data_IF_622677532721
#
_entry.id   IF_622677532721
#
_cell.length_a   1.000
_cell.length_b   1.000
_cell.length_c   1.000
_cell.angle_alpha   90.00
_cell.angle_beta   90.00
_cell.angle_gamma   90.00
#
_symmetry.space_group_name_H-M   'P 1'
#
loop_
_entity.id
_entity.type
_entity.pdbx_description
1 polymer ?
#
# COMPACT_ATOMS: atom_id res chain seq x y z
N UNK A 1 -8.72 -2.04 16.36
CA UNK A 1 -9.98 -1.92 17.52
C UNK A 1 -9.55 -0.96 18.55
N UNK A 2 -8.29 -1.66 19.00
CA UNK A 2 -7.48 -0.85 20.27
C UNK A 2 -7.39 0.46 20.20
N UNK A 3 -6.54 0.92 18.99
CA UNK A 3 -6.38 2.38 18.54
C UNK A 3 -7.46 3.18 18.37
N UNK A 4 -9.04 2.50 17.47
CA UNK A 4 -10.21 3.42 17.40
C UNK A 4 -11.06 3.43 18.71
N UNK A 5 -10.86 2.64 19.63
CA UNK A 5 -11.36 2.52 21.14
C UNK A 5 -10.81 3.66 21.94
N UNK A 6 -9.36 4.09 21.64
CA UNK A 6 -8.69 5.31 22.55
C UNK A 6 -9.04 6.25 21.53
N UNK A 7 -8.83 6.36 20.35
CA UNK A 7 -9.41 7.27 19.58
C UNK A 7 -11.09 8.09 19.61
N UNK A 8 -11.74 7.36 20.54
CA UNK A 8 -13.29 7.68 20.65
C UNK A 8 -13.17 8.26 22.07
N UNK A 9 -12.28 8.54 22.69
CA UNK A 9 -11.94 8.96 23.94
C UNK A 9 -11.44 10.53 23.58
N UNK A 10 -10.74 10.96 22.83
CA UNK A 10 -10.66 12.03 22.28
C UNK A 10 -11.31 13.12 21.24
N UNK A 11 -11.94 13.89 22.29
CA UNK A 11 -13.01 14.98 21.82
C UNK A 11 -11.89 15.94 21.03
N UNK A 12 -11.03 16.27 21.05
CA UNK A 12 -10.28 17.17 19.84
C UNK A 12 -10.13 16.56 18.86
N UNK A 13 -10.16 15.33 18.29
CA UNK A 13 -9.22 14.68 17.27
C UNK A 13 -10.39 14.94 15.87
N UNK A 14 -10.12 15.60 14.59
CA UNK A 14 -10.50 15.75 13.77
C UNK A 14 -10.61 14.94 12.58
N UNK A 15 -9.74 14.39 12.49
CA UNK A 15 -9.35 13.37 10.92
C UNK A 15 -8.31 11.84 11.91
N UNK A 16 -8.99 11.02 11.14
CA UNK A 16 -8.09 9.86 11.16
C UNK A 16 -7.76 9.48 10.06
N UNK A 17 -6.28 8.72 9.48
CA UNK A 17 -5.94 8.38 8.62
C UNK A 17 -5.94 6.93 8.82
N UNK A 18 -6.43 6.23 8.24
CA UNK A 18 -5.65 4.23 8.48
C UNK A 18 -5.60 3.87 7.06
N UNK A 19 -4.45 3.49 7.16
CA UNK A 19 -3.41 2.78 5.86
C UNK A 19 -3.81 1.33 6.12
N UNK A 20 -4.03 0.90 5.09
CA UNK A 20 -4.85 -0.58 4.34
C UNK A 20 -3.60 -0.88 3.56
N UNK A 21 -4.49 -1.87 2.68
CA UNK A 21 -3.24 -2.15 1.24
C UNK A 21 -4.51 -2.23 0.14
N UNK A 22 -3.37 -2.28 -0.86
CA UNK A 22 -4.22 -3.06 -2.75
C UNK A 22 -5.19 -4.55 -2.64
N UNK A 23 -4.75 -5.37 -1.27
CA UNK A 23 -4.87 -6.83 -0.77
C UNK A 23 -6.24 -6.91 -0.28
N UNK A 24 -7.06 -5.73 0.09
CA UNK A 24 -8.02 -5.41 0.65
C UNK A 24 -9.46 -6.51 -0.31
N UNK A 25 -9.07 -5.95 -1.08
CA UNK A 25 -10.23 -6.30 -2.45
C UNK A 25 -10.38 -8.03 -2.59
N UNK A 26 -11.72 -8.78 -2.83
CA UNK A 26 -12.16 -10.08 -2.61
C UNK A 26 -11.42 -10.91 -3.94
N UNK A 27 -11.74 -9.84 -5.11
CA UNK A 27 -11.32 -10.29 -6.67
C UNK A 27 -10.17 -9.55 -7.23
N UNK A 28 -9.28 -10.24 -7.62
CA UNK A 28 -7.79 -9.73 -8.07
C UNK A 28 -8.11 -10.16 -9.75
N UNK A 29 -9.54 -10.43 -10.35
CA UNK A 29 -9.26 -10.98 -11.54
C UNK A 29 -8.63 -9.62 -12.52
N UNK A 30 -8.70 -9.37 -13.63
CA UNK A 30 -8.04 -8.67 -14.52
C UNK A 30 -8.69 -7.29 -14.72
N UNK A 31 -9.84 -7.05 -13.82
CA UNK A 31 -11.13 -5.81 -13.43
C UNK A 31 -10.10 -4.90 -12.88
N UNK A 32 -10.67 -3.66 -13.60
CA UNK A 32 -9.73 -2.54 -12.51
C UNK A 32 -10.36 -2.52 -11.36
N UNK A 33 -9.82 -2.47 -10.14
CA UNK A 33 -10.73 -2.25 -9.05
C UNK A 33 -10.95 -1.10 -8.65
N UNK A 34 -11.61 -0.36 -7.96
CA UNK A 34 -12.33 0.75 -7.38
C UNK A 34 -12.38 0.85 -5.90
N UNK A 35 -12.62 1.73 -5.14
CA UNK A 35 -12.94 1.72 -4.13
C UNK A 35 -14.29 1.73 -3.16
N UNK A 36 -15.17 0.70 -4.03
CA UNK A 36 -16.56 0.39 -4.04
C UNK A 36 -16.06 -1.20 -4.23
N UNK A 37 -14.99 -1.87 -4.87
CA UNK A 37 -15.45 -2.88 -5.22
C UNK A 37 -14.89 -3.95 -4.14
N UNK A 38 -15.64 -5.02 -3.81
CA UNK A 38 -16.04 -5.98 -2.86
C UNK A 38 -14.35 -6.16 -1.70
N UNK A 39 -14.54 -6.08 -0.53
CA UNK A 39 -13.46 -6.49 0.61
C UNK A 39 -13.50 -8.16 0.48
N UNK A 40 -12.25 -8.69 0.73
CA UNK A 40 -11.61 -9.56 1.40
C UNK A 40 -10.75 -10.25 0.99
N UNK A 41 -10.21 -11.34 1.07
CA UNK A 41 -8.90 -12.22 0.72
C UNK A 41 -8.90 -13.59 0.80
N UNK A 42 -8.12 -14.18 0.48
CA UNK A 42 -7.91 -15.52 0.68
C UNK A 42 -6.53 -15.61 1.75
N UNK A 43 -5.82 -15.16 1.24
CA UNK A 43 -4.91 -15.46 2.63
C UNK A 43 -4.81 -14.66 3.72
N UNK A 44 -4.19 -14.74 4.40
CA UNK A 44 -4.26 -14.17 5.88
C UNK A 44 -4.17 -12.44 6.00
N UNK A 45 -2.89 -12.49 5.28
CA UNK A 45 -2.03 -10.67 5.22
C UNK A 45 -3.44 -10.21 4.71
N UNK A 46 -4.52 -10.61 3.28
CA UNK A 46 -5.56 -10.38 2.83
C UNK A 46 -6.86 -9.71 3.37
N UNK A 47 -6.83 -11.06 4.08
CA UNK A 47 -8.04 -11.00 4.67
C UNK A 47 -7.86 -10.52 5.99
N UNK A 48 -6.79 -10.19 6.81
CA UNK A 48 -6.43 -9.39 7.75
C UNK A 48 -6.44 -8.00 7.32
N UNK A 49 -6.25 -7.50 6.61
CA UNK A 49 -6.11 -6.23 5.74
C UNK A 49 -7.99 -5.67 5.58
N UNK A 50 -8.39 -6.86 5.05
CA UNK A 50 -10.10 -6.79 4.49
C UNK A 50 -10.57 -6.38 5.90
N UNK A 51 -10.42 -7.11 6.76
CA UNK A 51 -11.49 -6.89 8.12
C UNK A 51 -10.71 -5.43 8.58
N UNK A 52 -9.51 -5.07 9.04
CA UNK A 52 -9.28 -4.00 8.97
C UNK A 52 -9.71 -2.68 8.52
N UNK A 53 -10.05 -2.72 7.12
CA UNK A 53 -10.88 -1.53 6.36
C UNK A 53 -12.33 -1.68 6.78
N UNK A 54 -12.97 -2.82 6.74
CA UNK A 54 -14.21 -3.08 7.42
C UNK A 54 -14.55 -2.49 8.61
N UNK A 55 -13.27 -3.04 9.78
CA UNK A 55 -14.14 -2.48 10.92
C UNK A 55 -13.77 -0.89 11.27
N UNK A 56 -12.96 -0.28 10.46
CA UNK A 56 -12.56 0.91 10.48
C UNK A 56 -13.53 1.75 9.98
N UNK A 57 -14.30 1.40 8.91
CA UNK A 57 -15.87 1.98 8.54
C UNK A 57 -16.48 1.63 9.04
N UNK A 58 -17.20 0.37 10.08
CA UNK A 58 -17.73 0.78 10.69
C UNK A 58 -17.61 1.55 11.99
N UNK A 59 -16.68 1.49 12.19
CA UNK A 59 -16.36 2.44 13.18
C UNK A 59 -16.62 3.88 13.37
N UNK A 60 -16.63 3.96 11.48
CA UNK A 60 -16.69 5.79 11.58
C UNK A 60 -18.13 5.96 11.29
N UNK A 61 -18.93 5.32 10.83
CA UNK A 61 -20.45 5.03 10.79
C UNK A 61 -21.16 5.24 12.42
N UNK A 62 -20.82 4.19 13.23
CA UNK A 62 -20.79 3.73 14.26
C UNK A 62 -20.84 5.27 15.19
N UNK A 63 -19.37 5.59 15.77
CA UNK A 63 -18.97 6.53 16.55
C UNK A 63 -18.41 7.81 16.03
N UNK A 64 -17.89 8.03 15.23
CA UNK A 64 -17.61 9.12 15.05
C UNK A 64 -18.15 10.34 13.64
N UNK A 65 -18.89 10.61 14.77
CA UNK A 65 -19.72 11.81 13.93
C UNK A 65 -19.05 12.97 13.67
N UNK A 66 -18.20 13.37 14.57
CA UNK A 66 -17.39 14.98 15.13
C UNK A 66 -16.30 14.62 14.21
N UNK A 67 -15.50 13.09 13.85
CA UNK A 67 -13.90 12.93 13.42
C UNK A 67 -14.47 12.54 12.25
N UNK A 68 -13.28 12.99 10.93
CA UNK A 68 -13.21 12.24 9.41
C UNK A 68 -12.67 10.73 9.81
N UNK A 69 -12.68 9.58 9.12
CA UNK A 69 -12.27 8.96 8.87
C UNK A 69 -11.98 8.45 7.75
N UNK A 70 -10.71 8.27 7.31
CA UNK A 70 -10.16 8.33 5.69
C UNK A 70 -9.47 7.12 5.58
N UNK A 71 -9.18 6.34 4.50
CA UNK A 71 -8.79 5.05 4.41
C UNK A 71 -7.73 5.11 3.29
N UNK A 72 -6.72 5.23 3.54
CA UNK A 72 -6.18 5.02 2.31
C UNK A 72 -5.52 3.25 1.81
N UNK A 73 -5.75 2.55 0.83
CA UNK A 73 -5.47 1.92 0.56
C UNK A 73 -4.53 1.51 -0.76
N UNK A 74 -2.90 1.43 -0.45
CA UNK A 74 -2.42 1.50 -1.16
C UNK A 74 -1.59 -0.24 -1.56
N UNK A 75 -0.70 0.15 -2.82
CA UNK A 75 0.05 -1.42 -3.04
C UNK A 75 1.47 -1.08 -3.08
N UNK A 76 2.23 -1.45 -3.46
CA UNK A 76 3.89 -1.95 -3.41
C UNK A 76 4.56 -0.38 -2.95
N UNK A 77 4.89 0.47 -1.90
CA UNK A 77 5.61 0.78 -1.63
C UNK A 77 7.07 0.94 -1.79
N UNK A 78 7.89 1.65 -1.87
CA UNK A 78 9.16 1.75 -2.51
C UNK A 78 9.66 3.02 -2.21
N UNK A 79 10.99 2.81 -1.43
CA UNK A 79 11.82 4.02 -0.63
C UNK A 79 13.14 3.59 -0.14
N UNK A 80 13.64 4.11 -0.04
CA UNK A 80 15.37 4.36 0.86
C UNK A 80 14.98 3.74 2.37
N UNK A 81 15.74 3.39 3.15
CA UNK A 81 15.59 2.61 4.55
C UNK A 81 14.90 1.04 4.68
N UNK A 82 13.93 0.48 3.54
CA UNK A 82 13.73 -0.41 3.52
C UNK A 82 14.24 -1.74 3.46
N UNK A 83 14.32 -2.40 4.53
CA UNK A 83 15.25 -3.80 4.76
C UNK A 83 14.49 -5.08 4.57
N UNK A 84 13.11 -5.20 4.96
CA UNK A 84 12.07 -5.86 5.38
C UNK A 84 12.76 -7.37 4.41
N UNK A 85 12.93 -8.78 4.70
CA UNK A 85 12.87 -9.65 4.33
C UNK A 85 11.70 -9.57 2.51
N UNK A 86 12.02 -10.26 1.84
CA UNK A 86 11.29 -10.83 0.73
C UNK A 86 10.12 -9.75 -0.14
N UNK A 87 10.56 -8.57 0.47
CA UNK A 87 10.83 -7.39 -0.81
C UNK A 87 11.84 -6.96 -1.72
N UNK A 88 11.31 -7.37 -3.20
CA UNK A 88 12.32 -7.40 -3.94
C UNK A 88 13.55 -6.65 -4.31
N UNK A 89 13.02 -5.14 -3.50
CA UNK A 89 14.31 -3.82 -3.91
C UNK A 89 15.30 -4.47 -2.94
N UNK A 90 15.22 -4.21 -1.22
CA UNK A 90 15.93 -5.35 -0.77
C UNK A 90 16.45 -6.09 -0.61
N UNK A 91 15.75 -7.33 -1.14
CA UNK A 91 16.65 -8.84 -1.75
C UNK A 91 17.62 -8.11 -2.72
N UNK A 92 17.20 -7.54 -4.00
CA UNK A 92 18.21 -7.23 -4.92
C UNK A 92 19.34 -6.80 -4.02
N UNK A 93 19.45 -5.61 -2.99
CA UNK A 93 20.35 -4.93 -2.70
C UNK A 93 21.36 -5.54 -1.71
N UNK A 94 20.23 -6.35 -0.90
CA UNK A 94 21.38 -8.09 0.33
C UNK A 94 21.84 -8.34 -1.20
N UNK A 95 21.56 -8.86 -2.39
CA UNK A 95 22.11 -10.31 -3.17
C UNK A 95 23.48 -9.37 -3.45
N UNK A 96 23.19 -8.06 -4.36
CA UNK A 96 24.31 -7.82 -4.56
C UNK A 96 25.25 -7.04 -3.29
N UNK A 97 25.53 -6.96 -2.03
CA UNK A 97 26.10 -6.80 -1.28
C UNK A 97 26.86 -8.02 -0.71
N UNK A 98 25.92 -9.04 -0.86
CA UNK A 98 26.27 -10.50 -0.21
C UNK A 98 27.22 -11.21 -1.47
N UNK A 99 27.01 -10.74 -2.68
CA UNK A 99 27.19 -11.49 -3.78
C UNK A 99 26.95 -13.21 -3.83
N UNK A 100 25.31 -12.90 -3.51
CA UNK A 100 24.62 -14.35 -3.56
C UNK A 100 23.59 -13.70 -4.69
N UNK A 101 23.15 -15.39 -4.79
CA UNK A 101 21.86 -15.55 -5.78
C UNK A 101 20.60 -14.47 -5.11
N UNK A 102 20.18 -13.68 -6.17
CA UNK A 102 18.87 -13.37 -5.94
C UNK A 102 17.80 -14.21 -6.33
N UNK A 103 16.70 -15.09 -5.37
CA UNK A 103 15.37 -16.00 -5.53
C UNK A 103 14.94 -15.00 -5.93
N UNK A 104 13.93 -15.39 -6.95
CA UNK A 104 12.21 -14.61 -7.71
C UNK A 104 11.32 -15.32 -7.66
N UNK A 105 10.40 -15.38 -6.94
CA UNK A 105 9.18 -16.26 -6.93
C UNK A 105 8.40 -16.28 -7.95
N UNK A 106 8.71 -15.21 -9.43
CA UNK A 106 7.74 -14.66 -10.01
C UNK A 106 8.42 -13.33 -11.01
N UNK A 107 8.77 -13.80 -11.85
CA UNK A 107 9.43 -12.13 -12.19
C UNK A 107 8.63 -11.47 -13.39
N UNK A 108 7.16 -12.52 -13.77
CA UNK A 108 6.66 -11.72 -14.25
C UNK A 108 5.19 -10.99 -13.84
N UNK A 109 5.26 -11.41 -12.59
CA UNK A 109 4.22 -10.28 -11.75
C UNK A 109 4.04 -8.65 -11.90
N UNK A 110 3.56 -8.11 -12.04
CA UNK A 110 3.19 -6.59 -11.98
C UNK A 110 2.77 -6.00 -10.80
N UNK A 111 3.05 -5.24 -10.37
CA UNK A 111 2.45 -4.74 -8.96
C UNK A 111 2.57 -3.32 -9.15
N UNK A 112 1.68 -2.72 -8.64
CA UNK A 112 1.33 -1.06 -8.25
C UNK A 112 2.76 -0.36 -7.65
N UNK A 113 3.52 -0.30 -7.96
CA UNK A 113 5.17 0.21 -7.63
C UNK A 113 4.70 2.05 -7.25
N UNK A 114 4.86 2.07 -6.08
CA UNK A 114 4.44 3.99 -5.75
C UNK A 114 5.96 4.16 -5.14
N UNK A 115 6.60 5.49 -5.20
CA UNK A 115 7.09 5.57 -4.25
C UNK A 115 7.01 6.12 -2.94
N UNK A 116 7.27 6.10 -2.15
CA UNK A 116 7.04 6.53 -0.73
C UNK A 116 7.20 8.11 -0.46
N UNK A 117 7.68 8.76 -1.27
CA UNK A 117 7.54 9.81 -1.02
C UNK A 117 6.01 10.48 -1.80
N UNK A 118 5.67 10.39 -2.48
CA UNK A 118 3.76 10.10 -3.44
C UNK A 118 3.10 9.71 -2.87
N UNK A 119 3.58 8.63 -1.15
CA UNK A 119 2.59 8.06 -0.32
C UNK A 119 2.65 9.17 0.53
N UNK A 120 3.77 10.01 1.01
CA UNK A 120 3.58 10.80 1.85
C UNK A 120 2.86 11.96 1.30
N UNK A 121 3.40 12.47 0.09
CA UNK A 121 2.19 13.85 -0.22
C UNK A 121 0.65 13.29 -0.56
N UNK A 122 0.37 12.11 -0.46
CA UNK A 122 -0.92 11.77 -0.97
C UNK A 122 -1.46 12.36 0.58
N UNK A 123 -0.98 11.36 1.81
CA UNK A 123 -1.37 11.60 2.90
C UNK A 123 -1.38 12.64 3.45
N UNK A 124 -0.73 13.80 3.56
CA UNK A 124 -0.13 14.99 3.25
C UNK A 124 -1.66 16.00 2.90
N UNK A 125 -1.58 15.96 1.86
CA UNK A 125 -2.75 16.58 0.87
C UNK A 125 -4.28 16.36 1.22
N UNK A 126 -4.35 14.49 2.00
CA UNK A 126 -5.65 13.76 2.41
C UNK A 126 -6.01 14.80 4.22
N UNK A 127 -4.72 14.91 4.83
CA UNK A 127 -4.76 15.28 6.22
C UNK A 127 -4.95 17.14 6.15
N UNK A 128 -4.57 17.57 5.20
CA UNK A 128 -4.39 19.56 5.01
C UNK A 128 -5.15 19.70 4.68
N UNK A 129 -6.05 19.09 3.68
CA UNK A 129 -7.13 20.00 2.59
C UNK A 129 -8.50 19.96 3.57
N UNK A 130 -8.74 21.55 3.79
CA UNK A 130 -9.73 21.61 4.83
C UNK A 130 -11.14 21.31 3.82
N UNK A 131 -11.17 21.99 2.52
CA UNK A 131 -12.54 21.69 2.11
C UNK A 131 -12.68 20.62 1.54
N UNK A 132 -13.29 19.79 1.83
CA UNK A 132 -13.56 18.27 1.24
C UNK A 132 -15.04 18.55 1.60
N UNK A 133 -15.78 18.11 0.14
CA UNK A 133 -17.24 17.14 0.35
C UNK A 133 -17.13 15.97 0.32
N UNK A 134 -15.80 15.31 1.40
CA UNK A 134 -15.74 14.30 1.84
C UNK A 134 -16.57 13.99 2.80
N UNK A 135 -17.29 12.62 2.10
CA UNK A 135 -18.20 11.82 3.66
C UNK A 135 -17.45 11.32 4.56
N UNK A 136 -18.15 11.22 5.71
CA UNK A 136 -17.88 10.66 7.27
C UNK A 136 -16.64 9.61 7.07
N UNK A 137 -17.04 8.60 5.74
CA UNK A 137 -15.73 7.58 5.55
C UNK A 137 -15.60 7.76 4.13
N UNK A 138 -14.05 8.28 4.05
CA UNK A 138 -13.59 8.54 2.86
C UNK A 138 -12.64 7.47 2.40
N UNK A 139 -12.80 6.92 0.97
CA UNK A 139 -11.47 5.73 0.86
C UNK A 139 -10.94 6.34 -0.49
N UNK A 140 -9.59 5.91 -0.60
CA UNK A 140 -8.48 6.27 -1.51
C UNK A 140 -8.06 4.91 -1.71
N UNK A 141 -7.81 4.87 -3.33
CA UNK A 141 -6.69 4.25 -3.73
C UNK A 141 -5.39 4.60 -4.17
N UNK A 142 -4.70 4.71 -3.79
CA UNK A 142 -2.91 5.22 -3.92
C UNK A 142 -2.41 4.15 -5.15
N UNK A 143 -2.19 4.47 -5.97
CA UNK A 143 -1.64 3.74 -7.30
C UNK A 143 -1.02 4.45 -8.43
N UNK A 144 -0.14 3.77 -9.00
CA UNK A 144 0.33 4.39 -10.10
C UNK A 144 -0.51 4.71 -11.25
N UNK A 145 -0.34 6.01 -12.09
CA UNK A 145 -0.86 5.51 -13.43
C UNK A 145 -0.61 4.26 -13.98
N UNK A 146 -2.34 3.39 -14.45
CA UNK A 146 -1.91 1.81 -14.85
C UNK A 146 -2.03 1.77 -16.19
N UNK A 147 -1.65 2.77 -17.02
CA UNK A 147 -1.01 2.74 -17.92
C UNK A 147 0.43 2.42 -17.92
N UNK A 148 1.02 2.15 -17.03
CA UNK A 148 2.39 2.32 -16.70
C UNK A 148 2.79 1.17 -15.54
N UNK A 149 1.98 -0.10 -15.63
CA UNK A 149 2.38 -1.13 -14.55
C UNK A 149 3.88 -1.63 -14.98
N UNK A 150 4.56 -1.76 -14.24
CA UNK A 150 5.91 -2.57 -14.14
C UNK A 150 5.82 -3.82 -13.51
N UNK A 151 5.98 -4.84 -14.52
CA UNK A 151 6.86 -6.32 -13.56
C UNK A 151 8.19 -6.30 -13.00
N UNK A 152 8.04 -7.18 -12.42
CA UNK A 152 9.70 -7.29 -11.44
C UNK A 152 10.39 -7.38 -12.53
N UNK A 153 10.65 -8.19 -13.66
CA UNK A 153 11.98 -8.14 -14.20
C UNK A 153 12.25 -6.42 -14.86
N UNK A 154 11.12 -5.43 -15.15
CA UNK A 154 11.37 -4.02 -15.86
C UNK A 154 12.04 -3.43 -14.55
N UNK A 155 11.75 -3.61 -12.95
CA UNK A 155 12.08 -3.50 -11.73
C UNK A 155 13.68 -3.38 -11.75
N UNK A 156 13.97 -5.00 -11.99
CA UNK A 156 15.49 -5.45 -11.99
C UNK A 156 16.58 -4.60 -13.12
N UNK A 157 15.64 -4.85 -14.30
CA UNK A 157 16.38 -3.94 -15.27
C UNK A 157 16.86 -2.27 -15.06
N UNK A 158 15.69 -1.51 -14.52
CA UNK A 158 15.70 -0.08 -13.88
C UNK A 158 16.89 0.01 -12.67
N UNK A 159 17.03 -1.10 -11.99
CA UNK A 159 17.92 -0.82 -11.01
C UNK A 159 19.56 -0.93 -11.48
N UNK A 160 19.80 -2.19 -12.68
CA UNK A 160 21.14 -2.38 -13.40
C UNK A 160 21.25 -1.25 -13.64
N UNK A 161 20.84 -0.30 -14.80
CA UNK A 161 20.67 0.69 -15.57
C UNK A 161 20.75 1.89 -14.52
N UNK A 162 20.10 2.22 -13.62
CA UNK A 162 20.56 3.63 -12.80
C UNK A 162 21.23 3.35 -11.59
N UNK A 163 22.04 2.28 -11.46
CA UNK A 163 22.53 2.01 -9.76
C UNK A 163 23.92 1.74 -10.46
N UNK A 164 24.60 1.59 -9.62
CA UNK A 164 25.78 0.56 -9.54
C UNK A 164 25.93 -0.99 -9.28
N UNK A 165 24.67 -1.39 -9.48
CA UNK A 165 24.84 -2.73 -9.15
C UNK A 165 24.30 -3.30 -11.05
N UNK A 166 25.85 -3.78 -11.49
CA UNK A 166 25.76 -4.01 -12.86
C UNK A 166 25.36 -5.60 -12.54
N UNK A 167 25.45 -6.46 -12.09
CA UNK A 167 24.91 -7.51 -12.16
C UNK A 167 24.37 -8.15 -10.90
N UNK A 168 23.87 -9.08 -11.29
CA UNK A 168 22.94 -10.18 -10.03
C UNK A 168 23.08 -11.34 -10.48
N UNK A 169 23.26 -12.47 -9.89
CA UNK A 169 22.77 -13.74 -10.39
C UNK A 169 21.12 -14.01 -10.18
N UNK A 170 20.88 -14.66 -10.26
CA UNK A 170 19.17 -14.49 -10.38
C UNK A 170 18.99 -16.50 -10.74
N UNK A 171 18.01 -17.07 -9.58
CA UNK A 171 17.90 -18.34 -9.57
C UNK A 171 16.19 -17.93 -9.59
N UNK A 172 15.09 -18.45 -10.58
CA UNK A 172 13.70 -18.30 -10.83
C UNK A 172 13.57 -20.08 -9.73
#
# INVERSE_FOLDING_TARGET
>A
IKILEIARKISSLKKILVFTSDKVYANTSNKLLTENSNLGGHDPYSASKSAQDIITQSYGFSFFKKTRIMILRSGNIIGGGDWAENRIIPDIVRAYLNKSILKIRSIHSTRPWIHIFDVINAMLLILTKQKAKYDQNTIFNLSPNIKKQVNVKKIIKLIIKNTSIKRIKIKK
#
